data_IF_449231597821
#
_entry.id   IF_449231597821
#
_cell.length_a   1.000
_cell.length_b   1.000
_cell.length_c   1.000
_cell.angle_alpha   90.00
_cell.angle_beta   90.00
_cell.angle_gamma   90.00
#
_symmetry.space_group_name_H-M   'P 1'
#
loop_
_entity.id
_entity.type
_entity.pdbx_description
1 polymer ?
#
# COMPACT_ATOMS: atom_id res chain seq x y z
N UNK A 1 -62.51 15.48 1.63
CA UNK A 1 -62.11 17.46 1.78
C UNK A 1 -60.73 17.92 1.45
N UNK A 2 -60.55 18.69 0.27
CA UNK A 2 -59.40 18.98 0.17
C UNK A 2 -58.70 20.15 0.20
N UNK A 3 -59.44 20.30 1.68
CA UNK A 3 -58.51 21.37 2.33
C UNK A 3 -56.60 20.64 2.82
N UNK A 4 -56.02 21.64 3.00
CA UNK A 4 -55.02 21.17 3.93
C UNK A 4 -55.14 20.84 5.06
N UNK A 5 -54.51 20.34 6.13
CA UNK A 5 -54.79 20.25 7.73
C UNK A 5 -54.37 21.39 8.24
N UNK A 6 -53.53 22.60 7.63
CA UNK A 6 -53.01 23.72 8.08
C UNK A 6 -52.79 24.25 6.97
N UNK A 7 -53.54 25.88 6.68
CA UNK A 7 -52.90 26.85 5.85
C UNK A 7 -51.76 26.53 5.13
N UNK A 8 -51.43 26.78 3.85
CA UNK A 8 -49.80 27.29 3.41
C UNK A 8 -50.14 28.70 3.10
N UNK A 9 -48.81 29.39 4.12
CA UNK A 9 -48.55 30.95 3.77
C UNK A 9 -47.35 31.01 3.06
N UNK A 10 -47.16 31.98 2.49
CA UNK A 10 -45.79 32.66 1.69
C UNK A 10 -45.66 33.89 2.00
N UNK A 11 -44.79 34.88 2.77
CA UNK A 11 -45.00 36.62 2.39
C UNK A 11 -43.97 36.45 0.69
N UNK A 12 -44.68 37.45 0.39
CA UNK A 12 -44.23 37.64 -1.55
C UNK A 12 -42.57 38.61 -1.21
N UNK A 13 -41.76 38.54 -1.15
CA UNK A 13 -40.24 38.69 -0.92
C UNK A 13 -40.42 40.24 -1.51
N UNK A 14 -40.20 41.59 -0.65
CA UNK A 14 -40.26 43.25 -0.95
C UNK A 14 -41.57 43.36 -0.80
N UNK A 15 -42.45 42.74 -0.19
CA UNK A 15 -44.09 43.54 -0.26
C UNK A 15 -44.30 43.18 1.11
N UNK A 16 -45.49 43.76 1.70
CA UNK A 16 -46.46 43.14 2.86
C UNK A 16 -47.42 42.08 2.32
N UNK A 17 -47.69 41.51 1.16
CA UNK A 17 -48.79 40.83 0.87
C UNK A 17 -47.94 39.24 1.33
N UNK A 18 -48.98 38.37 1.48
CA UNK A 18 -49.25 37.47 2.18
C UNK A 18 -49.74 36.53 1.48
N UNK A 19 -49.15 35.82 0.93
CA UNK A 19 -50.15 34.67 -0.50
C UNK A 19 -50.67 33.58 1.20
N UNK A 20 -51.85 33.16 1.15
CA UNK A 20 -52.12 31.90 2.25
C UNK A 20 -53.12 31.31 0.98
N UNK A 21 -52.82 30.31 1.04
CA UNK A 21 -53.47 28.61 0.42
C UNK A 21 -54.70 27.81 1.38
N UNK A 22 -55.49 28.08 1.30
CA UNK A 22 -55.75 26.68 1.84
C UNK A 22 -56.24 25.54 1.62
N UNK A 23 -56.52 25.07 -0.08
CA UNK A 23 -56.18 24.15 -0.74
C UNK A 23 -55.67 23.82 -2.03
N UNK A 24 -55.14 22.86 -2.30
CA UNK A 24 -54.52 22.73 -3.32
C UNK A 24 -54.84 23.14 -4.79
N UNK A 25 -56.13 22.76 -4.97
CA UNK A 25 -56.77 23.92 -5.92
C UNK A 25 -56.28 25.23 -5.96
N UNK A 26 -56.08 26.19 -4.52
CA UNK A 26 -55.29 27.46 -4.31
C UNK A 26 -54.41 27.51 -5.55
N UNK A 27 -53.53 26.94 -4.76
CA UNK A 27 -51.97 26.76 -4.98
C UNK A 27 -52.08 26.57 -6.61
N UNK A 28 -52.72 25.66 -7.13
CA UNK A 28 -53.16 25.03 -8.70
C UNK A 28 -53.55 27.02 -9.42
N UNK A 29 -54.20 27.18 -8.57
CA UNK A 29 -55.10 28.43 -9.63
C UNK A 29 -54.15 29.24 -9.26
N UNK A 30 -53.00 29.80 -8.47
CA UNK A 30 -52.18 30.90 -8.39
C UNK A 30 -51.34 30.20 -9.33
N UNK A 31 -50.63 28.83 -9.30
CA UNK A 31 -49.36 28.82 -10.23
C UNK A 31 -49.92 29.13 -11.69
N UNK A 32 -50.95 29.23 -12.09
CA UNK A 32 -51.57 29.29 -13.64
C UNK A 32 -51.68 30.06 -13.89
N UNK A 33 -51.81 31.63 -12.64
CA UNK A 33 -51.70 32.49 -12.79
C UNK A 33 -50.58 33.14 -13.07
N UNK A 34 -49.50 32.60 -11.85
CA UNK A 34 -47.61 32.78 -12.69
C UNK A 34 -47.32 32.46 -13.65
N UNK A 35 -47.75 31.08 -14.07
CA UNK A 35 -47.45 30.61 -15.82
C UNK A 35 -47.81 30.85 -16.64
N UNK A 36 -48.82 32.13 -16.72
CA UNK A 36 -49.21 32.50 -17.51
C UNK A 36 -48.71 33.98 -17.68
N UNK A 37 -48.32 34.57 -17.08
CA UNK A 37 -47.46 35.49 -17.04
C UNK A 37 -45.88 35.72 -17.40
N UNK A 38 -45.46 34.43 -16.82
CA UNK A 38 -43.68 34.22 -17.11
C UNK A 38 -43.85 33.43 -18.34
N UNK A 39 -44.69 32.51 -18.80
CA UNK A 39 -44.93 32.35 -20.60
C UNK A 39 -44.75 33.72 -21.75
N UNK A 40 -45.10 34.76 -20.87
CA UNK A 40 -45.95 35.49 -22.01
C UNK A 40 -44.33 36.23 -22.04
N UNK A 41 -43.10 36.17 -21.71
CA UNK A 41 -41.95 35.99 -22.31
C UNK A 41 -40.89 35.02 -22.85
N UNK A 42 -40.60 35.03 -23.86
CA UNK A 42 -40.06 34.08 -25.13
C UNK A 42 -38.59 34.27 -24.48
N UNK A 43 -38.38 32.92 -24.07
CA UNK A 43 -36.38 33.25 -23.97
C UNK A 43 -35.64 33.08 -25.08
N UNK A 44 -36.15 33.01 -26.13
CA UNK A 44 -35.69 33.37 -27.61
C UNK A 44 -35.27 34.73 -27.69
N UNK A 45 -35.60 35.41 -27.07
CA UNK A 45 -34.67 36.98 -26.58
C UNK A 45 -34.01 37.13 -26.05
N UNK A 46 -33.38 35.94 -25.35
CA UNK A 46 -32.38 36.08 -24.45
C UNK A 46 -30.86 35.76 -24.97
N UNK A 47 -29.70 36.71 -25.24
CA UNK A 47 -29.15 35.79 -25.81
C UNK A 47 -28.04 35.42 -25.02
N UNK A 48 -27.78 35.38 -23.57
CA UNK A 48 -27.30 35.42 -22.38
C UNK A 48 -27.72 33.73 -22.45
N UNK A 49 -26.75 32.81 -21.90
CA UNK A 49 -27.29 31.46 -21.73
C UNK A 49 -27.49 31.44 -20.02
N UNK A 50 -26.78 32.21 -19.68
CA UNK A 50 -26.77 32.23 -18.27
C UNK A 50 -28.44 32.59 -18.09
N UNK A 51 -28.73 33.77 -18.44
CA UNK A 51 -30.18 34.26 -18.28
C UNK A 51 -31.24 33.48 -18.71
N UNK A 52 -30.78 32.45 -19.57
CA UNK A 52 -31.93 31.67 -20.33
C UNK A 52 -32.07 30.28 -19.51
N UNK A 53 -31.56 30.22 -18.82
CA UNK A 53 -31.45 29.53 -17.58
C UNK A 53 -31.78 29.47 -16.53
N UNK A 54 -32.14 30.79 -16.04
CA UNK A 54 -32.45 31.89 -15.04
C UNK A 54 -34.02 31.92 -15.36
N UNK A 55 -34.11 32.31 -16.54
CA UNK A 55 -35.47 32.35 -17.14
C UNK A 55 -36.33 30.98 -16.99
N UNK A 56 -35.87 29.76 -17.77
CA UNK A 56 -36.69 28.73 -17.86
C UNK A 56 -36.85 28.40 -16.16
N UNK A 57 -35.71 27.93 -15.48
CA UNK A 57 -36.06 27.84 -13.79
C UNK A 57 -37.01 28.68 -13.43
N UNK A 58 -37.21 30.02 -13.68
CA UNK A 58 -38.40 30.87 -12.72
C UNK A 58 -39.86 30.11 -13.91
N UNK A 59 -39.71 30.13 -15.25
CA UNK A 59 -40.61 29.64 -15.84
C UNK A 59 -41.46 27.91 -15.53
N UNK A 60 -40.23 27.22 -15.05
CA UNK A 60 -40.69 25.77 -14.44
C UNK A 60 -40.97 26.23 -13.13
N UNK A 61 -40.82 26.68 -12.62
CA UNK A 61 -41.22 26.62 -11.22
C UNK A 61 -43.10 26.70 -11.35
N UNK A 62 -43.33 27.56 -11.59
CA UNK A 62 -44.81 27.21 -11.57
C UNK A 62 -45.62 25.47 -11.78
N UNK A 63 -45.16 25.49 -12.78
CA UNK A 63 -44.99 23.93 -13.15
C UNK A 63 -45.18 22.74 -12.12
N UNK A 64 -43.81 22.72 -11.70
CA UNK A 64 -43.63 22.51 -10.16
C UNK A 64 -44.70 22.46 -9.48
N UNK A 65 -44.59 23.28 -9.07
CA UNK A 65 -45.89 23.93 -7.85
C UNK A 65 -46.98 23.39 -8.00
N UNK A 66 -47.99 23.34 -9.27
CA UNK A 66 -49.08 22.50 -9.90
C UNK A 66 -48.62 21.42 -9.96
N UNK A 67 -47.76 21.23 -10.41
CA UNK A 67 -47.60 19.53 -10.13
C UNK A 67 -47.98 18.94 -8.64
N UNK A 68 -47.46 19.30 -8.33
CA UNK A 68 -47.07 18.76 -6.58
C UNK A 68 -48.17 18.99 -6.20
N UNK A 69 -49.42 19.59 -6.21
CA UNK A 69 -50.91 20.14 -5.90
C UNK A 69 -51.44 19.33 -6.52
N UNK A 70 -51.12 19.06 -7.77
CA UNK A 70 -52.48 17.80 -8.39
C UNK A 70 -52.08 16.81 -7.70
N UNK A 71 -50.39 16.22 -7.77
CA UNK A 71 -50.68 15.08 -7.14
C UNK A 71 -50.94 15.19 -5.47
N UNK A 72 -50.88 16.34 -4.52
CA UNK A 72 -51.93 16.17 -3.23
C UNK A 72 -53.61 16.09 -3.43
N UNK A 73 -53.86 16.52 -4.81
CA UNK A 73 -55.34 16.07 -5.00
C UNK A 73 -55.68 14.90 -5.54
N UNK A 74 -54.87 13.95 -6.32
CA UNK A 74 -55.12 12.60 -6.37
C UNK A 74 -54.85 11.95 -4.85
N UNK A 75 -54.34 12.23 -3.85
CA UNK A 75 -54.70 11.26 -3.21
C UNK A 75 -56.20 11.31 -1.63
N UNK A 76 -56.32 9.67 -1.28
CA UNK A 76 -57.31 10.00 -0.47
C UNK A 76 -57.20 10.49 0.70
N UNK A 77 -58.59 10.61 1.23
CA UNK A 77 -58.87 11.36 2.18
C UNK A 77 -57.60 10.93 3.65
N UNK A 78 -57.48 9.79 3.44
CA UNK A 78 -56.68 9.19 4.30
C UNK A 78 -55.15 9.47 4.65
N UNK A 79 -55.09 9.50 2.94
CA UNK A 79 -53.30 9.49 2.68
C UNK A 79 -52.86 11.20 2.83
N UNK A 80 -54.01 11.89 2.29
CA UNK A 80 -54.06 13.70 2.62
C UNK A 80 -53.77 13.26 4.43
N UNK A 81 -54.31 12.96 5.20
CA UNK A 81 -53.75 13.17 6.56
C UNK A 81 -52.59 12.04 7.42
N UNK A 82 -51.86 11.21 6.71
CA UNK A 82 -50.53 10.80 6.66
C UNK A 82 -49.52 10.95 6.15
N UNK A 83 -48.20 10.80 6.66
CA UNK A 83 -46.88 10.94 5.92
C UNK A 83 -46.82 11.07 4.60
N UNK A 84 -47.32 10.63 3.61
CA UNK A 84 -47.35 10.84 2.01
C UNK A 84 -48.08 12.09 1.60
N UNK A 85 -49.05 12.48 2.09
CA UNK A 85 -49.88 13.98 2.43
C UNK A 85 -49.35 14.67 2.69
N UNK A 86 -48.81 14.82 4.19
CA UNK A 86 -47.80 15.71 4.78
C UNK A 86 -46.42 16.03 3.83
N UNK A 87 -45.98 14.95 3.52
CA UNK A 87 -44.58 15.07 2.92
C UNK A 87 -44.86 15.80 1.57
N UNK A 88 -46.03 15.82 0.26
CA UNK A 88 -46.26 16.71 -0.49
C UNK A 88 -46.49 18.49 0.04
N UNK A 89 -47.66 18.31 1.19
CA UNK A 89 -47.49 19.47 1.30
C UNK A 89 -46.02 20.12 1.93
N UNK A 90 -45.36 19.36 2.49
CA UNK A 90 -44.15 20.15 2.88
C UNK A 90 -42.75 20.56 1.79
N UNK A 91 -43.47 19.83 0.94
CA UNK A 91 -42.68 19.92 -0.29
C UNK A 91 -43.09 21.32 -0.98
N UNK A 92 -44.80 21.52 -1.10
CA UNK A 92 -45.49 22.87 -1.27
C UNK A 92 -45.12 23.83 -0.32
N UNK A 93 -44.68 24.08 0.57
CA UNK A 93 -44.54 24.67 1.44
C UNK A 93 -43.06 25.25 1.42
N UNK A 94 -42.25 24.21 0.99
CA UNK A 94 -40.61 24.46 0.92
C UNK A 94 -40.51 25.41 -0.25
N UNK A 95 -41.21 24.89 -1.48
CA UNK A 95 -40.72 25.71 -3.07
C UNK A 95 -41.51 26.72 -2.50
N UNK A 96 -42.55 27.34 -2.08
CA UNK A 96 -43.49 28.55 -1.53
C UNK A 96 -42.38 29.47 -0.88
N UNK A 97 -41.17 28.36 0.18
CA UNK A 97 -40.80 29.59 0.82
C UNK A 97 -39.31 29.71 0.18
N UNK A 98 -39.31 29.35 -0.85
CA UNK A 98 -38.10 30.07 -1.94
C UNK A 98 -38.77 31.49 -2.36
N UNK A 99 -39.86 31.55 -2.55
CA UNK A 99 -40.62 33.07 -3.03
C UNK A 99 -40.50 33.86 -1.62
N UNK A 100 -40.88 33.38 -0.31
CA UNK A 100 -40.54 34.37 0.56
C UNK A 100 -38.87 34.56 0.48
N UNK A 101 -37.95 33.79 0.68
CA UNK A 101 -36.19 33.88 0.23
C UNK A 101 -36.30 35.26 -0.68
N UNK A 102 -37.32 35.00 -1.82
CA UNK A 102 -37.03 36.19 -3.12
C UNK A 102 -36.11 35.50 -3.92
N UNK A 103 -35.84 34.00 -3.92
CA UNK A 103 -35.05 33.28 -4.61
C UNK A 103 -35.93 33.40 -5.93
N UNK A 104 -37.39 33.15 -6.01
CA UNK A 104 -38.30 33.47 -6.87
C UNK A 104 -39.14 34.10 -6.82
N UNK A 105 -39.55 34.92 -7.81
CA UNK A 105 -40.19 35.96 -8.20
C UNK A 105 -41.60 36.23 -8.58
N UNK A 106 -42.85 36.69 -7.94
CA UNK A 106 -43.87 36.46 -8.36
C UNK A 106 -44.27 37.54 -9.65
N UNK A 107 -45.10 37.09 -9.88
CA UNK A 107 -45.93 38.00 -10.95
C UNK A 107 -46.56 39.75 -10.32
N UNK A 108 -46.52 39.62 -9.20
CA UNK A 108 -46.94 40.25 -8.14
C UNK A 108 -45.50 41.24 -7.83
N UNK A 109 -44.25 41.51 -8.26
CA UNK A 109 -43.20 41.56 -8.41
C UNK A 109 -43.75 43.47 -8.82
N UNK A 110 -43.50 44.45 -8.27
CA UNK A 110 -43.54 45.50 -8.45
C UNK A 110 -42.72 46.11 -9.71
N UNK A 111 -41.42 45.49 -10.24
CA UNK A 111 -40.65 45.93 -11.42
C UNK A 111 -41.46 45.04 -12.60
N UNK A 112 -42.42 44.17 -12.49
CA UNK A 112 -43.21 43.60 -13.51
C UNK A 112 -43.38 44.45 -14.78
N UNK A 113 -44.38 45.61 -14.60
CA UNK A 113 -44.65 46.56 -16.01
C UNK A 113 -43.75 47.10 -16.39
N UNK A 114 -42.31 47.15 -16.20
CA UNK A 114 -41.21 48.04 -16.31
C UNK A 114 -40.66 46.53 -17.30
N UNK A 115 -40.33 45.28 -16.51
CA UNK A 115 -40.02 44.19 -17.59
C UNK A 115 -41.25 43.37 -18.51
N UNK A 116 -42.37 44.34 -18.72
CA UNK A 116 -43.41 44.21 -19.61
C UNK A 116 -43.33 45.08 -20.77
N UNK A 117 -42.93 46.41 -20.19
CA UNK A 117 -42.70 47.24 -21.34
C UNK A 117 -41.31 47.12 -22.02
N UNK A 118 -40.53 46.42 -21.63
CA UNK A 118 -38.83 46.70 -21.62
C UNK A 118 -38.45 45.25 -22.52
N UNK A 119 -39.43 44.12 -22.31
CA UNK A 119 -39.22 42.87 -23.04
C UNK A 119 -39.33 42.82 -24.57
N UNK A 120 -40.06 43.45 -25.16
CA UNK A 120 -40.04 43.63 -26.27
C UNK A 120 -39.29 44.20 -27.43
N UNK A 121 -38.40 44.95 -26.70
CA UNK A 121 -36.97 45.93 -26.83
C UNK A 121 -35.86 45.46 -26.39
N UNK A 122 -35.75 44.69 -25.05
CA UNK A 122 -34.17 45.05 -24.56
C UNK A 122 -34.46 43.62 -23.84
N UNK A 123 -34.65 42.82 -24.25
CA UNK A 123 -35.33 41.69 -23.18
C UNK A 123 -33.94 40.59 -22.67
N UNK A 124 -32.84 40.92 -22.31
CA UNK A 124 -31.98 40.49 -21.94
C UNK A 124 -31.60 41.69 -20.57
N UNK A 125 -32.09 42.98 -20.81
CA UNK A 125 -32.50 43.92 -19.84
C UNK A 125 -33.62 43.87 -19.01
N UNK A 126 -34.51 43.88 -19.39
CA UNK A 126 -35.95 42.69 -18.90
C UNK A 126 -35.55 41.90 -18.00
N UNK A 127 -34.26 40.45 -18.25
CA UNK A 127 -34.40 39.69 -17.42
C UNK A 127 -33.39 40.15 -16.45
N UNK A 128 -32.28 40.73 -16.82
CA UNK A 128 -31.81 41.22 -15.64
C UNK A 128 -32.50 41.93 -14.83
N UNK A 129 -33.18 42.95 -14.83
CA UNK A 129 -34.24 43.39 -14.00
C UNK A 129 -34.91 42.14 -13.22
N UNK A 130 -35.20 41.44 -13.35
CA UNK A 130 -35.91 40.63 -12.78
C UNK A 130 -34.74 39.33 -11.75
N UNK A 131 -33.61 39.53 -12.66
CA UNK A 131 -32.58 38.65 -11.62
C UNK A 131 -32.20 39.20 -10.57
N UNK A 132 -32.00 41.30 -10.73
CA UNK A 132 -31.18 41.98 -9.79
C UNK A 132 -32.39 42.16 -8.72
N UNK A 133 -33.88 41.68 -9.15
CA UNK A 133 -34.72 41.64 -7.91
C UNK A 133 -34.70 40.55 -6.93
N UNK A 134 -33.76 39.18 -7.11
CA UNK A 134 -33.67 38.10 -6.24
C UNK A 134 -32.46 38.45 -5.09
N UNK A 135 -32.96 37.74 -4.23
CA UNK A 135 -31.69 37.95 -3.43
C UNK A 135 -30.30 37.44 -2.96
N UNK A 136 -30.33 36.28 -4.39
CA UNK A 136 -29.06 35.51 -4.61
C UNK A 136 -28.64 36.34 -5.83
N UNK A 137 -29.36 37.44 -6.20
CA UNK A 137 -28.72 38.29 -7.82
C UNK A 137 -26.78 38.14 -7.21
N UNK A 138 -26.22 38.70 -6.59
CA UNK A 138 -25.06 38.67 -6.22
C UNK A 138 -24.41 37.63 -6.86
N UNK A 139 -24.64 36.09 -6.10
CA UNK A 139 -24.21 35.38 -6.73
C UNK A 139 -24.38 35.05 -7.94
N UNK A 140 -25.77 34.88 -8.59
CA UNK A 140 -25.74 35.35 -9.77
C UNK A 140 -25.34 35.91 -10.85
N UNK A 141 -24.94 37.27 -10.45
CA UNK A 141 -24.14 38.24 -11.28
C UNK A 141 -22.65 37.98 -10.98
N UNK A 142 -21.99 36.97 -10.09
CA UNK A 142 -20.70 37.01 -9.77
C UNK A 142 -20.23 36.08 -11.29
N UNK A 143 -21.48 35.38 -11.31
CA UNK A 143 -21.35 33.97 -12.30
C UNK A 143 -21.10 34.58 -13.85
N UNK A 144 -21.64 35.93 -13.86
CA UNK A 144 -21.24 36.44 -15.38
C UNK A 144 -20.27 36.19 -16.26
N UNK A 145 -18.93 36.12 -15.25
CA UNK A 145 -17.66 36.81 -15.41
C UNK A 145 -17.06 37.83 -16.25
N UNK A 146 -15.93 37.88 -16.86
CA UNK A 146 -15.82 39.19 -17.40
C UNK A 146 -16.77 40.01 -18.81
N UNK A 147 -17.79 38.62 -18.99
CA UNK A 147 -18.40 39.17 -20.23
C UNK A 147 -19.39 39.79 -20.25
N UNK A 148 -20.24 40.31 -19.03
CA UNK A 148 -21.18 41.62 -19.00
C UNK A 148 -20.36 42.96 -18.25
N UNK A 149 -20.56 43.14 -19.76
CA UNK A 149 -19.38 44.65 -20.02
C UNK A 149 -20.03 45.49 -18.61
N UNK A 150 -19.75 46.54 -17.67
CA UNK A 150 -19.90 47.86 -17.12
C UNK A 150 -20.96 48.75 -18.53
N UNK A 151 -20.86 48.71 -19.57
CA UNK A 151 -21.45 48.92 -21.14
C UNK A 151 -22.41 49.00 -20.73
N UNK A 152 -23.06 47.42 -21.02
CA UNK A 152 -24.45 46.92 -21.15
C UNK A 152 -25.54 47.61 -19.73
N UNK A 153 -24.87 47.35 -18.48
CA UNK A 153 -25.48 48.01 -17.12
C UNK A 153 -25.77 49.57 -17.63
N UNK A 154 -24.87 50.12 -18.22
CA UNK A 154 -24.80 51.91 -18.55
C UNK A 154 -25.53 52.15 -19.43
N UNK A 155 -25.73 51.07 -20.72
CA UNK A 155 -26.48 51.12 -21.87
C UNK A 155 -28.42 51.15 -21.15
N UNK A 156 -28.34 50.28 -20.31
CA UNK A 156 -29.49 49.97 -19.13
C UNK A 156 -29.74 51.23 -19.02
N UNK A 157 -28.93 51.57 -18.16
CA UNK A 157 -28.86 53.28 -17.59
C UNK A 157 -29.54 53.95 -18.25
N UNK A 158 -28.84 54.24 -19.44
CA UNK A 158 -28.81 54.91 -20.47
C UNK A 158 -30.32 55.16 -21.28
N UNK A 159 -30.90 53.91 -21.77
CA UNK A 159 -32.06 53.98 -22.13
C UNK A 159 -33.35 54.48 -21.12
N UNK A 160 -33.16 54.06 -19.91
CA UNK A 160 -34.18 54.40 -18.67
C UNK A 160 -34.09 55.93 -18.54
N UNK A 161 -33.09 56.82 -18.60
CA UNK A 161 -32.65 57.98 -18.88
C UNK A 161 -33.45 58.88 -19.56
N UNK A 162 -33.12 58.04 -21.45
CA UNK A 162 -34.13 58.56 -22.55
C UNK A 162 -35.36 58.52 -22.40
N UNK A 163 -36.36 58.00 -21.49
CA UNK A 163 -37.59 57.71 -21.28
C UNK A 163 -38.46 58.53 -20.28
N UNK A 164 -37.33 60.20 -20.25
CA UNK A 164 -37.77 61.12 -18.91
C UNK A 164 -37.59 62.32 -19.83
N UNK A 165 -38.80 63.15 -20.05
CA UNK A 165 -38.88 64.05 -20.61
C UNK A 165 -37.94 65.40 -20.05
N UNK A 166 -37.29 65.92 -20.92
CA UNK A 166 -35.86 66.57 -20.90
C UNK A 166 -36.26 67.93 -20.66
N UNK A 167 -35.98 68.16 -19.12
CA UNK A 167 -36.27 69.63 -18.78
C UNK A 167 -35.28 69.99 -17.56
N UNK A 168 -33.98 70.36 -17.92
CA UNK A 168 -33.05 70.99 -16.89
C UNK A 168 -31.65 70.34 -16.48
N UNK A 169 -30.53 70.48 -17.40
CA UNK A 169 -29.38 70.01 -17.33
C UNK A 169 -28.55 70.07 -16.59
N UNK A 170 -28.93 70.72 -15.26
CA UNK A 170 -27.90 71.16 -14.39
C UNK A 170 -27.32 69.92 -13.71
N UNK A 171 -27.95 69.24 -13.11
CA UNK A 171 -28.09 67.95 -12.55
C UNK A 171 -26.59 66.96 -13.21
N UNK A 172 -26.99 66.91 -14.38
CA UNK A 172 -25.83 65.74 -15.19
C UNK A 172 -24.08 66.55 -15.00
N UNK A 173 -23.95 67.83 -14.92
CA UNK A 173 -22.66 68.49 -14.75
C UNK A 173 -21.98 67.48 -13.02
N UNK A 174 -22.60 67.80 -12.31
CA UNK A 174 -22.25 67.07 -11.03
C UNK A 174 -21.83 65.64 -11.14
N UNK A 175 -22.66 64.81 -11.59
CA UNK A 175 -22.57 63.46 -12.24
C UNK A 175 -21.90 63.16 -13.25
N UNK A 176 -21.70 64.16 -14.33
CA UNK A 176 -20.31 64.11 -15.29
C UNK A 176 -19.10 63.87 -14.70
N UNK A 177 -18.84 64.64 -13.70
CA UNK A 177 -17.74 64.98 -12.89
C UNK A 177 -17.09 63.89 -12.07
N UNK A 178 -18.47 63.36 -11.32
CA UNK A 178 -18.19 62.17 -10.70
C UNK A 178 -17.58 60.80 -11.42
N UNK A 179 -18.44 60.40 -12.52
CA UNK A 179 -18.18 59.83 -13.72
C UNK A 179 -16.44 59.96 -14.25
N UNK A 180 -16.39 61.03 -14.01
CA UNK A 180 -14.84 61.57 -15.34
C UNK A 180 -13.82 60.81 -14.01
N UNK A 181 -14.31 61.02 -12.07
CA UNK A 181 -13.23 60.25 -11.52
C UNK A 181 -13.46 59.19 -10.98
N UNK A 182 -14.22 58.36 -11.06
CA UNK A 182 -14.54 57.36 -11.45
C UNK A 182 -13.94 56.14 -12.30
N UNK A 183 -14.13 57.13 -13.98
CA UNK A 183 -13.73 56.19 -15.10
C UNK A 183 -11.97 56.32 -14.49
N UNK A 184 -11.50 57.82 -13.95
CA UNK A 184 -10.00 57.31 -13.93
C UNK A 184 -9.50 56.57 -12.98
N UNK A 185 -10.24 56.28 -11.77
CA UNK A 185 -10.07 55.52 -10.83
C UNK A 185 -9.97 53.88 -11.44
N UNK A 186 -11.18 53.62 -12.59
CA UNK A 186 -11.29 52.39 -12.89
C UNK A 186 -9.88 51.88 -13.86
N UNK A 187 -9.48 52.89 -14.46
CA UNK A 187 -8.08 52.69 -15.27
C UNK A 187 -7.53 52.38 -14.73
N UNK A 188 -7.07 53.34 -13.59
CA UNK A 188 -5.76 53.06 -12.71
C UNK A 188 -6.36 51.51 -12.07
N UNK A 189 -7.10 51.06 -11.54
CA UNK A 189 -7.41 49.54 -11.18
C UNK A 189 -7.11 48.84 -12.12
N UNK A 190 -7.61 48.86 -13.51
CA UNK A 190 -7.07 48.14 -14.55
C UNK A 190 -5.92 48.18 -15.18
N UNK A 191 -5.02 49.10 -14.94
CA UNK A 191 -4.08 49.11 -15.00
C UNK A 191 -3.04 48.10 -14.20
N UNK A 192 -3.57 48.35 -13.04
CA UNK A 192 -2.25 47.66 -11.44
C UNK A 192 -3.29 45.88 -11.56
N UNK A 193 -4.69 45.65 -11.96
CA UNK A 193 -5.09 44.63 -12.48
C UNK A 193 -4.03 43.49 -13.30
N UNK A 194 -3.81 44.27 -14.72
CA UNK A 194 -3.15 44.06 -15.73
C UNK A 194 -1.68 43.78 -15.27
N UNK A 195 -0.68 44.20 -14.35
CA UNK A 195 0.47 44.32 -14.02
C UNK A 195 0.26 43.26 -12.94
N UNK A 196 -0.47 43.49 -11.85
CA UNK A 196 -0.81 41.94 -11.07
C UNK A 196 -1.12 40.71 -11.72
N UNK A 197 -1.60 40.20 -13.23
CA UNK A 197 -2.23 39.32 -13.58
C UNK A 197 -0.69 38.90 -14.64
N UNK A 198 -0.21 40.05 -15.04
CA UNK A 198 1.05 39.08 -15.38
C UNK A 198 2.13 38.98 -14.41
N UNK A 199 2.30 39.79 -13.43
CA UNK A 199 3.54 39.24 -12.23
C UNK A 199 3.00 37.71 -11.59
N UNK A 200 1.68 37.31 -11.61
CA UNK A 200 1.00 36.21 -11.33
C UNK A 200 1.41 34.51 -12.50
N UNK A 201 1.17 35.57 -13.67
CA UNK A 201 1.87 34.92 -14.81
C UNK A 201 3.11 34.21 -14.96
N UNK A 202 3.99 35.13 -14.97
CA UNK A 202 5.34 35.02 -14.84
C UNK A 202 5.80 34.40 -13.22
N UNK A 203 5.24 34.22 -11.97
CA UNK A 203 5.49 33.71 -11.21
C UNK A 203 4.98 32.52 -11.61
N UNK A 204 3.92 31.98 -12.43
CA UNK A 204 3.59 30.25 -12.34
C UNK A 204 4.32 30.09 -13.38
N UNK A 205 5.17 30.31 -14.34
CA UNK A 205 6.02 30.29 -15.44
C UNK A 205 7.22 29.89 -14.72
N UNK A 206 7.53 30.61 -13.42
CA UNK A 206 8.90 30.16 -12.80
C UNK A 206 8.73 29.24 -11.89
N UNK A 207 7.45 29.06 -11.30
CA UNK A 207 7.02 27.68 -10.47
C UNK A 207 7.05 26.38 -11.15
N UNK A 208 6.29 26.53 -12.61
CA UNK A 208 6.72 25.14 -13.74
C UNK A 208 7.86 24.97 -13.91
N UNK A 209 8.72 26.11 -14.07
CA UNK A 209 10.47 25.42 -14.57
C UNK A 209 10.76 25.07 -12.90
N UNK A 210 10.84 25.30 -12.09
CA UNK A 210 11.38 24.58 -10.90
C UNK A 210 10.93 23.68 -10.58
N UNK A 211 9.36 22.90 -10.80
CA UNK A 211 8.68 21.68 -10.43
C UNK A 211 9.14 20.83 -11.13
N UNK A 212 10.01 21.29 -12.97
CA UNK A 212 10.31 20.80 -14.05
C UNK A 212 11.90 20.32 -13.30
N UNK A 213 12.48 20.95 -12.91
CA UNK A 213 13.83 21.01 -12.44
C UNK A 213 13.82 19.68 -11.01
N UNK A 214 12.66 19.90 -10.50
CA UNK A 214 12.73 19.56 -9.07
C UNK A 214 12.48 18.20 -9.59
N UNK A 215 11.62 17.87 -10.57
CA UNK A 215 11.03 16.65 -10.81
C UNK A 215 12.18 15.75 -11.48
N UNK A 216 13.16 16.54 -12.34
CA UNK A 216 14.06 15.55 -12.83
C UNK A 216 15.32 15.28 -11.58
N UNK A 217 15.33 16.04 -10.77
CA UNK A 217 15.82 15.68 -9.62
C UNK A 217 15.79 14.54 -9.11
N UNK A 218 14.35 14.22 -8.75
CA UNK A 218 13.58 13.33 -7.97
C UNK A 218 13.65 11.95 -9.03
N UNK A 219 13.32 12.25 -9.86
CA UNK A 219 13.98 11.14 -11.02
C UNK A 219 15.22 10.51 -11.24
N UNK A 220 16.17 11.20 -11.11
CA UNK A 220 17.76 10.55 -11.30
C UNK A 220 18.01 9.84 -9.60
N UNK A 221 17.21 10.83 -9.05
CA UNK A 221 17.50 10.11 -7.04
C UNK A 221 16.62 9.04 -6.98
N UNK A 222 15.49 8.99 -7.49
CA UNK A 222 15.04 7.58 -7.04
C UNK A 222 15.55 5.91 -8.42
N UNK A 223 15.95 6.65 -9.40
CA UNK A 223 17.05 5.46 -10.64
C UNK A 223 18.07 5.40 -9.54
N UNK A 224 18.68 6.51 -9.40
CA UNK A 224 20.31 6.04 -8.29
C UNK A 224 19.91 5.07 -7.40
N UNK A 225 18.92 5.27 -6.54
CA UNK A 225 18.44 4.51 -5.40
C UNK A 225 18.18 3.06 -5.98
N UNK A 226 16.85 3.16 -6.62
CA UNK A 226 16.75 1.86 -7.11
C UNK A 226 17.65 0.58 -7.95
N UNK A 227 18.74 1.43 -8.48
CA UNK A 227 20.07 0.89 -9.13
C UNK A 227 20.99 0.42 -8.06
N UNK A 228 20.85 0.98 -6.96
CA UNK A 228 21.61 1.18 -5.45
C UNK A 228 20.50 -0.09 -4.74
N UNK A 229 19.84 -0.20 -4.56
CA UNK A 229 19.07 -1.33 -4.04
C UNK A 229 18.97 -2.65 -4.78
N UNK A 230 18.80 -2.68 -6.26
CA UNK A 230 19.28 -4.19 -6.77
C UNK A 230 20.46 -4.37 -6.83
N UNK A 231 21.51 -3.83 -6.76
CA UNK A 231 23.21 -4.03 -6.47
C UNK A 231 23.26 -4.56 -4.83
N UNK A 232 22.54 -4.53 -3.83
CA UNK A 232 22.31 -4.79 -3.03
C UNK A 232 21.44 -5.91 -3.08
N UNK A 233 20.40 -6.33 -3.47
CA UNK A 233 19.89 -7.05 -3.65
C UNK A 233 20.64 -7.78 -4.18
N UNK A 234 21.11 -8.21 -4.97
CA UNK A 234 22.20 -8.90 -6.04
C UNK A 234 23.27 -9.38 -5.07
N UNK A 235 23.75 -8.52 -4.00
CA UNK A 235 25.02 -9.09 -3.52
C UNK A 235 24.51 -9.87 -2.48
N UNK A 236 23.32 -9.39 -1.73
CA UNK A 236 22.37 -10.42 -0.75
C UNK A 236 22.27 -11.68 -0.76
N UNK A 237 21.41 -11.89 -2.12
CA UNK A 237 21.17 -13.16 -2.63
C UNK A 237 22.51 -14.01 -2.74
N UNK A 238 23.68 -13.30 -3.09
CA UNK A 238 24.60 -13.98 -3.56
C UNK A 238 25.41 -14.29 -2.32
N UNK A 239 25.49 -13.55 -1.74
CA UNK A 239 25.84 -13.69 -0.32
C UNK A 239 24.96 -15.22 0.85
N UNK A 240 24.01 -15.17 0.17
CA UNK A 240 22.74 -15.87 0.89
C UNK A 240 22.83 -17.15 0.37
N UNK A 241 22.93 -17.52 -0.90
CA UNK A 241 23.06 -18.74 -1.66
C UNK A 241 24.65 -19.24 -1.90
N UNK A 242 25.79 -18.48 -1.73
CA UNK A 242 26.88 -18.97 -1.35
C UNK A 242 26.90 -19.26 -0.01
N UNK A 243 26.97 -18.61 1.05
CA UNK A 243 26.73 -19.20 2.53
C UNK A 243 25.66 -20.12 2.74
N UNK A 244 24.78 -20.21 2.44
CA UNK A 244 23.90 -21.18 2.66
C UNK A 244 23.87 -22.81 2.19
N UNK A 245 24.48 -22.77 1.04
CA UNK A 245 24.81 -23.64 -0.04
C UNK A 245 26.58 -24.48 0.57
N UNK A 246 27.36 -23.32 0.98
CA UNK A 246 28.19 -23.96 1.52
C UNK A 246 28.16 -24.21 3.16
N UNK A 247 27.19 -23.79 3.88
CA UNK A 247 27.69 -24.07 5.41
C UNK A 247 26.67 -25.63 5.40
N UNK A 248 25.97 -25.89 5.40
CA UNK A 248 25.07 -27.31 4.83
C UNK A 248 26.26 -28.44 4.79
N UNK A 249 26.83 -28.52 3.42
CA UNK A 249 27.49 -30.13 3.44
C UNK A 249 29.06 -29.54 4.32
N UNK A 250 29.93 -28.82 4.75
CA UNK A 250 30.81 -28.05 5.50
C UNK A 250 30.63 -28.78 7.35
N UNK A 251 29.42 -28.17 7.65
CA UNK A 251 29.12 -28.01 8.64
C UNK A 251 28.64 -29.89 9.03
N UNK A 252 27.92 -30.66 8.27
CA UNK A 252 27.57 -32.00 8.33
C UNK A 252 28.88 -32.96 8.50
N UNK A 253 29.94 -33.03 7.71
CA UNK A 253 31.08 -33.63 7.14
C UNK A 253 32.23 -33.41 8.49
N UNK A 254 32.27 -31.99 9.09
CA UNK A 254 32.74 -31.04 10.71
C UNK A 254 32.31 -31.93 11.55
N UNK A 255 30.37 -32.28 11.71
CA UNK A 255 30.63 -32.66 13.02
C UNK A 255 30.07 -34.01 13.01
N UNK A 256 30.67 -34.74 11.73
CA UNK A 256 30.93 -36.06 11.71
C UNK A 256 32.02 -36.44 12.50
N UNK A 257 32.76 -35.62 11.89
CA UNK A 257 34.20 -36.01 11.96
C UNK A 257 34.70 -35.85 13.65
N UNK A 258 33.93 -34.79 14.26
CA UNK A 258 34.07 -34.90 15.79
C UNK A 258 33.27 -35.64 16.68
N UNK A 259 32.33 -36.05 16.29
CA UNK A 259 31.69 -37.27 16.42
C UNK A 259 32.47 -38.51 16.99
N UNK A 260 33.30 -38.92 15.72
CA UNK A 260 34.34 -40.01 15.85
C UNK A 260 35.87 -39.53 16.16
N UNK A 261 36.41 -38.14 16.92
CA UNK A 261 37.65 -38.01 17.60
C UNK A 261 37.08 -37.86 18.81
N UNK A 262 36.01 -37.52 18.97
CA UNK A 262 34.99 -37.81 20.24
C UNK A 262 35.43 -39.45 20.69
N UNK A 263 34.78 -40.76 19.77
CA UNK A 263 35.06 -41.79 19.86
C UNK A 263 36.02 -42.33 20.08
N UNK A 264 37.02 -41.99 19.25
CA UNK A 264 38.56 -42.28 19.20
C UNK A 264 39.20 -41.80 20.33
N UNK A 265 38.78 -40.95 21.24
CA UNK A 265 39.20 -40.27 22.42
C UNK A 265 38.83 -41.08 23.35
N UNK A 266 37.39 -41.74 23.44
CA UNK A 266 36.66 -42.65 24.68
C UNK A 266 37.39 -43.92 24.57
N UNK A 267 37.71 -44.31 23.16
CA UNK A 267 38.67 -45.49 22.93
C UNK A 267 40.15 -45.45 23.35
N UNK A 268 40.28 -45.08 23.26
CA UNK A 268 42.11 -44.49 23.39
C UNK A 268 42.34 -44.00 24.79
N UNK A 269 41.42 -43.28 25.56
CA UNK A 269 41.47 -43.32 27.01
C UNK A 269 41.30 -44.94 27.38
N UNK A 270 40.02 -45.56 27.31
CA UNK A 270 40.07 -47.09 28.07
C UNK A 270 41.51 -47.64 27.52
N UNK A 271 41.29 -47.98 26.14
CA UNK A 271 42.92 -48.83 26.22
C UNK A 271 43.93 -48.39 26.81
N UNK A 272 44.68 -46.78 27.23
CA UNK A 272 45.42 -46.83 28.19
C UNK A 272 45.39 -47.29 29.45
N UNK A 273 43.66 -46.92 30.07
CA UNK A 273 43.32 -47.32 31.46
C UNK A 273 43.41 -48.97 31.35
N UNK A 274 43.32 -49.86 30.30
CA UNK A 274 43.13 -51.55 30.15
C UNK A 274 44.96 -51.66 30.27
N UNK A 275 45.61 -50.86 29.47
CA UNK A 275 47.29 -51.34 29.51
C UNK A 275 47.63 -51.22 31.22
N UNK A 276 47.57 -50.06 31.57
CA UNK A 276 47.97 -49.42 33.05
C UNK A 276 47.27 -50.37 33.46
N UNK A 277 46.07 -50.51 34.15
CA UNK A 277 45.43 -51.83 34.85
C UNK A 277 45.96 -52.98 35.03
N UNK A 278 46.36 -53.32 33.71
CA UNK A 278 46.12 -55.04 33.27
C UNK A 278 48.22 -55.10 33.82
N UNK A 279 49.42 -54.07 33.44
CA UNK A 279 50.39 -53.55 34.12
C UNK A 279 50.20 -53.98 35.88
N UNK A 280 49.60 -53.08 36.36
CA UNK A 280 48.92 -52.77 37.88
C UNK A 280 48.78 -54.03 38.26
N UNK A 281 47.51 -55.02 37.67
CA UNK A 281 47.22 -55.99 38.19
C UNK A 281 48.32 -57.00 38.30
N UNK A 282 48.90 -56.99 37.13
CA UNK A 282 50.33 -58.03 37.04
C UNK A 282 51.52 -58.01 38.08
N UNK A 283 51.77 -56.96 38.27
CA UNK A 283 52.39 -56.54 39.12
C UNK A 283 52.16 -56.93 41.02
N UNK A 284 50.86 -56.50 40.84
CA UNK A 284 50.66 -56.80 42.61
C UNK A 284 49.77 -57.99 42.58
N UNK A 285 49.02 -58.99 41.82
CA UNK A 285 48.16 -59.81 41.50
C UNK A 285 49.62 -61.47 41.24
N UNK A 286 49.57 -60.82 40.17
CA UNK A 286 50.99 -62.18 39.33
C UNK A 286 52.24 -62.16 40.17
N UNK A 287 52.34 -61.11 39.82
CA UNK A 287 54.34 -61.50 40.56
C UNK A 287 54.29 -62.25 42.00
N UNK A 288 53.84 -61.97 42.99
CA UNK A 288 53.95 -62.23 44.31
C UNK A 288 53.56 -64.07 44.21
N UNK A 289 52.08 -64.26 43.31
CA UNK A 289 51.66 -65.32 43.05
C UNK A 289 53.07 -67.00 42.53
N UNK A 290 53.87 -65.62 41.15
CA UNK A 290 54.53 -66.70 41.11
C UNK A 290 55.98 -66.72 41.69
N UNK A 291 55.89 -65.82 42.54
CA UNK A 291 56.98 -65.67 43.77
C UNK A 291 56.52 -67.07 44.59
N UNK A 292 55.49 -67.06 45.50
CA UNK A 292 55.30 -68.16 46.34
C UNK A 292 55.33 -69.65 45.61
N UNK A 293 55.01 -69.62 44.00
CA UNK A 293 54.57 -71.01 43.19
C UNK A 293 56.53 -71.49 43.26
N UNK A 294 57.65 -70.31 43.22
CA UNK A 294 58.65 -71.32 43.02
C UNK A 294 58.78 -71.56 44.57
N UNK A 295 58.20 -71.64 45.62
CA UNK A 295 58.69 -72.37 46.89
C UNK A 295 58.34 -73.40 47.35
N UNK A 296 57.43 -73.89 46.08
CA UNK A 296 57.00 -75.29 46.05
C UNK A 296 57.27 -75.78 45.46
N UNK A 297 57.87 -77.02 46.05
CA UNK A 297 58.58 -78.00 45.16
C UNK A 297 58.21 -79.56 44.77
N UNK A 298 56.61 -78.94 44.92
CA UNK A 298 55.54 -80.50 44.39
C UNK A 298 54.53 -80.33 43.35
N UNK A 299 54.40 -79.00 43.03
CA UNK A 299 53.15 -78.90 42.00
C UNK A 299 53.93 -78.58 40.57
N UNK A 300 52.76 -79.36 39.81
CA UNK A 300 52.93 -79.07 38.70
C UNK A 300 53.01 -77.38 37.99
N UNK A 301 54.20 -76.81 37.70
CA UNK A 301 54.49 -75.71 37.17
C UNK A 301 53.46 -74.91 35.81
N UNK A 302 52.79 -75.88 35.03
CA UNK A 302 52.28 -75.67 34.17
C UNK A 302 50.18 -75.56 34.55
N UNK A 303 50.05 -76.46 35.55
CA UNK A 303 48.92 -76.37 36.38
C UNK A 303 48.62 -74.73 37.55
N UNK A 304 50.18 -74.34 38.15
CA UNK A 304 50.06 -73.35 38.65
C UNK A 304 50.35 -71.59 38.00
N UNK A 305 50.55 -71.74 36.42
CA UNK A 305 50.85 -70.75 35.61
C UNK A 305 49.27 -70.65 35.40
N UNK A 306 47.90 -71.39 35.01
CA UNK A 306 46.58 -71.34 34.82
C UNK A 306 45.96 -69.98 35.31
N UNK A 307 46.15 -69.58 36.43
CA UNK A 307 45.25 -68.84 37.06
C UNK A 307 46.19 -67.26 36.54
N UNK A 308 47.22 -67.00 35.99
CA UNK A 308 47.80 -66.06 35.37
C UNK A 308 47.47 -66.04 33.80
N UNK A 309 47.81 -66.81 33.18
CA UNK A 309 47.77 -67.24 31.54
C UNK A 309 46.24 -66.91 31.17
N UNK A 310 45.46 -67.43 31.85
CA UNK A 310 44.06 -67.73 31.16
C UNK A 310 43.64 -65.89 31.66
N UNK A 311 43.34 -65.22 32.14
CA UNK A 311 43.13 -63.78 32.74
C UNK A 311 44.49 -62.99 31.40
N UNK A 312 45.11 -63.01 31.38
CA UNK A 312 46.19 -62.40 30.64
C UNK A 312 45.79 -62.69 29.43
N UNK A 313 45.25 -63.76 28.58
CA UNK A 313 44.91 -64.04 27.82
C UNK A 313 43.41 -63.24 26.67
N UNK A 314 42.48 -63.46 27.96
CA UNK A 314 41.24 -62.91 28.01
C UNK A 314 41.61 -60.88 27.90
N UNK A 315 42.63 -60.88 28.86
CA UNK A 315 43.02 -59.02 28.66
C UNK A 315 43.19 -58.47 27.19
N UNK A 316 44.36 -59.20 26.73
CA UNK A 316 45.11 -59.15 25.77
C UNK A 316 43.79 -59.10 24.45
N UNK A 317 42.61 -60.25 24.37
CA UNK A 317 42.00 -59.98 23.69
C UNK A 317 40.72 -58.75 23.18
N UNK A 318 40.45 -58.28 24.47
CA UNK A 318 39.68 -57.25 24.82
C UNK A 318 40.14 -55.69 24.56
N UNK A 319 41.57 -55.96 24.86
CA UNK A 319 42.49 -55.16 24.57
C UNK A 319 43.19 -54.88 22.93
N UNK A 320 42.77 -55.66 22.58
CA UNK A 320 42.98 -55.98 20.72
C UNK A 320 41.45 -54.98 20.17
N UNK A 321 40.30 -55.75 21.01
CA UNK A 321 38.83 -55.07 20.55
C UNK A 321 38.56 -53.80 20.39
N UNK A 322 39.51 -53.22 21.93
CA UNK A 322 39.43 -51.77 22.10
C UNK A 322 40.02 -50.89 20.85
N UNK A 323 41.15 -51.74 20.63
CA UNK A 323 42.11 -51.20 20.27
C UNK A 323 41.85 -50.92 17.84
N UNK A 324 40.96 -51.96 17.92
CA UNK A 324 40.10 -52.11 16.91
C UNK A 324 39.20 -51.04 16.37
N UNK A 325 38.64 -50.63 17.85
CA UNK A 325 37.65 -49.56 17.76
C UNK A 325 38.36 -48.41 17.66
N UNK A 326 39.27 -48.13 18.54
CA UNK A 326 40.03 -46.40 17.93
C UNK A 326 40.20 -46.68 17.17
N UNK A 327 41.07 -47.13 16.01
CA UNK A 327 41.63 -47.62 14.56
C UNK A 327 40.47 -47.01 14.04
N UNK A 328 39.18 -47.85 13.50
CA UNK A 328 38.15 -47.64 13.37
C UNK A 328 37.39 -46.30 13.69
N UNK A 329 37.52 -45.63 14.71
CA UNK A 329 36.84 -43.96 14.56
C UNK A 329 38.36 -43.15 14.46
N UNK A 330 39.19 -43.52 14.04
CA UNK A 330 40.40 -42.47 13.89
C UNK A 330 39.90 -42.71 11.57
N UNK A 331 39.95 -43.57 11.70
CA UNK A 331 40.04 -43.65 10.19
C UNK A 331 38.81 -43.00 9.37
N UNK A 332 37.67 -43.34 9.67
CA UNK A 332 36.18 -42.48 9.86
C UNK A 332 36.32 -40.98 10.48
N UNK A 333 37.02 -40.57 11.03
CA UNK A 333 37.59 -39.34 11.43
C UNK A 333 38.34 -38.87 9.95
N UNK A 334 39.34 -38.99 9.78
CA UNK A 334 39.94 -38.49 8.46
C UNK A 334 39.13 -38.75 7.30
N UNK A 335 38.71 -39.68 7.52
CA UNK A 335 37.92 -39.54 5.77
C UNK A 335 36.95 -38.32 5.75
N UNK A 336 36.00 -38.31 6.92
CA UNK A 336 35.38 -37.11 7.34
C UNK A 336 35.58 -35.80 7.21
N UNK A 337 37.43 -35.29 7.86
CA UNK A 337 37.66 -34.09 7.34
C UNK A 337 37.88 -34.10 5.86
N UNK A 338 38.37 -35.44 5.53
CA UNK A 338 39.56 -35.27 3.76
C UNK A 338 37.59 -35.18 2.90
N UNK A 339 36.75 -35.24 3.42
CA UNK A 339 35.80 -35.07 2.99
C UNK A 339 35.32 -33.58 2.94
N UNK A 340 35.45 -32.88 4.39
CA UNK A 340 35.08 -31.61 4.82
C UNK A 340 36.08 -31.09 3.78
N UNK A 341 37.17 -31.18 3.14
CA UNK A 341 38.46 -30.45 3.17
C UNK A 341 38.34 -30.30 1.49
N UNK A 342 37.73 -31.67 0.63
CA UNK A 342 36.98 -31.32 -0.74
C UNK A 342 36.02 -30.64 -0.98
N UNK A 343 35.19 -30.80 -0.15
CA UNK A 343 33.95 -29.96 -0.27
C UNK A 343 34.36 -28.29 -0.15
N UNK A 344 35.08 -27.90 0.81
CA UNK A 344 35.88 -26.47 0.67
C UNK A 344 36.65 -26.54 -0.49
N UNK A 345 37.08 -27.38 -0.53
CA UNK A 345 37.92 -26.84 -2.26
C UNK A 345 36.77 -26.88 -3.18
N UNK A 346 36.03 -27.62 -3.74
CA UNK A 346 34.85 -27.82 -4.48
C UNK A 346 34.64 -26.47 -4.48
N UNK A 347 33.95 -25.58 -3.50
CA UNK A 347 32.97 -24.55 -2.90
C UNK A 347 33.98 -23.17 -3.32
N UNK A 348 35.31 -23.34 -2.96
CA UNK A 348 36.22 -22.43 -3.24
C UNK A 348 36.28 -22.34 -5.51
N UNK A 349 36.70 -23.62 -5.33
CA UNK A 349 36.70 -23.36 -7.25
C UNK A 349 35.33 -22.66 -7.83
N UNK A 350 33.77 -22.79 -7.46
CA UNK A 350 32.91 -22.96 -7.88
C UNK A 350 32.54 -21.22 -7.56
N UNK A 351 33.44 -20.43 -7.00
CA UNK A 351 32.86 -18.86 -5.93
C UNK A 351 34.08 -18.23 -7.19
N UNK A 352 35.06 -18.55 -7.31
CA UNK A 352 35.68 -18.13 -8.56
C UNK A 352 35.42 -18.18 -9.90
N UNK A 353 34.52 -19.36 -10.24
CA UNK A 353 33.89 -19.19 -11.76
C UNK A 353 32.66 -18.17 -11.78
N UNK A 354 31.98 -18.18 -10.33
CA UNK A 354 31.04 -16.32 -10.60
C UNK A 354 32.06 -15.77 -10.68
N UNK A 355 32.97 -15.12 -10.64
CA UNK A 355 34.12 -14.13 -11.20
C UNK A 355 34.43 -13.73 -12.33
N UNK A 356 34.09 -14.79 -13.15
CA UNK A 356 34.48 -14.51 -14.70
C UNK A 356 35.70 -15.64 -15.38
N UNK A 357 36.53 -16.47 -14.59
CA UNK A 357 37.44 -17.31 -15.03
C UNK A 357 36.61 -18.68 -14.17
N UNK A 358 35.51 -19.03 -15.58
CA UNK A 358 35.85 -20.75 -15.02
C UNK A 358 37.01 -21.86 -15.35
N UNK A 359 37.49 -21.99 -14.32
CA UNK A 359 38.50 -23.07 -13.99
C UNK A 359 38.28 -24.00 -13.93
N UNK A 360 37.02 -24.19 -13.67
CA UNK A 360 36.76 -26.16 -13.55
C UNK A 360 35.55 -26.20 -14.89
N UNK A 361 35.68 -27.21 -15.77
CA UNK A 361 34.86 -27.63 -16.59
C UNK A 361 33.63 -28.68 -16.30
N UNK A 362 33.05 -28.39 -16.85
CA UNK A 362 31.15 -29.72 -16.03
C UNK A 362 31.98 -31.05 -16.06
N UNK A 363 33.14 -31.53 -16.79
CA UNK A 363 33.49 -32.95 -16.71
C UNK A 363 34.28 -32.91 -15.27
N UNK A 364 35.04 -31.69 -14.94
CA UNK A 364 35.68 -31.94 -13.74
C UNK A 364 34.99 -31.58 -12.35
N UNK A 365 33.97 -31.13 -12.63
CA UNK A 365 32.67 -30.94 -11.39
C UNK A 365 31.98 -32.65 -11.10
N UNK A 366 31.70 -33.28 -12.29
CA UNK A 366 31.24 -34.95 -11.92
C UNK A 366 32.44 -35.49 -11.61
N UNK A 367 33.47 -35.15 -11.61
CA UNK A 367 34.74 -36.11 -11.28
C UNK A 367 34.68 -35.62 -9.60
N UNK A 368 34.99 -34.42 -9.49
CA UNK A 368 34.93 -34.09 -7.67
C UNK A 368 33.85 -34.34 -6.79
N UNK A 369 32.87 -34.44 -7.72
CA UNK A 369 31.45 -35.21 -7.09
C UNK A 369 31.58 -36.63 -6.73
N UNK A 370 31.94 -37.66 -7.77
CA UNK A 370 32.41 -38.81 -7.99
C UNK A 370 33.03 -39.32 -6.68
N UNK A 371 34.17 -38.11 -6.53
CA UNK A 371 35.04 -38.61 -5.34
C UNK A 371 34.97 -38.30 -4.22
N UNK A 372 33.94 -36.84 -3.89
CA UNK A 372 33.31 -36.63 -2.82
C UNK A 372 32.23 -37.91 -1.73
N UNK A 373 31.19 -38.64 -3.43
CA UNK A 373 30.08 -39.41 -2.81
C UNK A 373 30.34 -40.79 -3.12
N UNK A 374 31.69 -41.36 -3.14
CA UNK A 374 32.46 -42.60 -3.21
C UNK A 374 32.30 -43.35 -1.55
N UNK A 375 31.67 -44.24 -1.69
CA UNK A 375 31.46 -45.08 -0.57
C UNK A 375 33.13 -44.99 -0.18
N UNK A 376 32.86 -44.53 1.48
CA UNK A 376 34.39 -44.84 2.56
C UNK A 376 35.13 -46.49 2.12
N UNK A 377 35.78 -46.62 1.34
CA UNK A 377 36.52 -48.02 1.68
C UNK A 377 37.23 -48.07 2.93
N UNK A 378 36.08 -48.60 3.84
CA UNK A 378 36.45 -49.05 5.86
C UNK A 378 36.98 -50.59 4.72
N UNK A 379 38.34 -50.65 4.30
CA UNK A 379 38.86 -52.32 4.71
C UNK A 379 38.98 -52.72 5.87
N UNK A 380 37.53 -53.41 6.17
CA UNK A 380 37.71 -54.04 7.62
C UNK A 380 39.15 -55.22 7.67
N UNK A 381 39.78 -54.39 8.66
CA UNK A 381 41.59 -54.66 9.19
C UNK A 381 41.21 -56.73 9.48
N UNK A 382 41.40 -56.86 8.15
CA UNK A 382 41.50 -58.64 8.19
C UNK A 382 41.88 -59.19 8.92
N UNK A 383 41.66 -59.82 10.37
CA UNK A 383 41.77 -60.42 11.35
C UNK A 383 41.95 -61.99 11.44
N UNK A 384 42.67 -62.73 10.50
CA UNK A 384 43.01 -64.31 10.63
C UNK A 384 43.83 -64.58 11.08
N UNK A 385 43.73 -65.01 12.72
CA UNK A 385 45.51 -65.28 13.08
C UNK A 385 45.77 -66.06 11.82
N UNK A 386 47.39 -65.85 11.94
CA UNK A 386 48.22 -66.51 11.40
C UNK A 386 47.98 -68.10 11.22
N UNK A 387 47.62 -68.70 10.10
CA UNK A 387 47.45 -69.85 10.42
C UNK A 387 48.24 -71.25 10.79
N UNK A 388 49.68 -70.35 10.90
CA UNK A 388 51.04 -71.41 11.04
C UNK A 388 51.24 -71.52 12.30
N UNK A 389 50.58 -71.30 13.63
CA UNK A 389 50.97 -71.40 14.93
C UNK A 389 50.31 -72.72 15.67
N UNK A 390 49.00 -72.84 15.07
CA UNK A 390 48.11 -73.58 15.47
C UNK A 390 48.19 -74.91 14.72
N UNK A 391 49.66 -75.14 13.87
CA UNK A 391 50.20 -76.14 12.57
C UNK A 391 51.28 -77.06 13.73
N UNK A 392 52.00 -75.80 14.27
CA UNK A 392 53.50 -76.15 15.27
C UNK A 392 52.68 -76.84 16.21
N UNK A 393 51.97 -76.41 17.06
CA UNK A 393 51.73 -76.98 18.10
C UNK A 393 50.76 -78.61 17.55
N UNK A 394 49.99 -78.46 16.88
CA UNK A 394 49.54 -79.75 16.42
C UNK A 394 50.62 -81.10 15.92
N UNK A 395 51.69 -80.46 15.32
CA UNK A 395 52.86 -81.26 14.87
C UNK A 395 53.83 -82.00 16.11
N UNK A 396 53.54 -80.93 17.34
CA UNK A 396 54.84 -80.83 18.73
C UNK A 396 53.79 -82.25 19.48
N UNK A 397 52.16 -81.92 19.55
CA UNK A 397 51.80 -83.49 20.22
C UNK A 397 51.65 -84.27 19.53
N UNK A 398 51.75 -84.82 18.20
CA UNK A 398 51.93 -85.70 17.50
C UNK A 398 53.23 -86.51 17.45
N UNK A 399 54.34 -85.90 17.25
CA UNK A 399 55.93 -86.29 17.53
C UNK A 399 56.18 -86.76 19.26
N UNK A 400 54.77 -86.74 20.20
CA UNK A 400 55.21 -87.33 21.21
C UNK A 400 54.79 -88.77 21.76
N UNK A 401 53.83 -89.15 20.74
CA UNK A 401 53.22 -90.81 20.64
C UNK A 401 54.14 -91.54 19.86
#
# INVERSE_FOLDING_TARGET
MNRFPEPISARVYGTSRVLTFQTAEDVIAWADKERSVWQSFPVEGLTSAILRAYWDEQRSYADVLRSQASQYLTLSDEERGNTVGGGIRHQIAANLGLVEQGIRLTADLPALPAVERLWPQAPDVAALIVVAGRTDAANILGNFGPNLTFASLGRAFELFAEGQPAEDPKWLRAQREEIAQVVSTLEALRSGLEASREAGSAAVVAMQRKNAENLEAHDEAATKLLNGIEAQWAKLNRVYDEQLAMAAPTQYWSKRASRHATGAAIAGVAFAALVVGSLTAFFVYAMPHLGLISLQKNTSVVLALVPVVVPAFGLIWIAKVVARLLSENLSLMRDAKERETMVKTFLAFMHDEERGEALLTDQDRILILHALFRPSSIASVDDSPPVHWFDILANKVADRK
#
